data_IF_359092991598
#
_entry.id   IF_359092991598
#
_cell.length_a   1.000
_cell.length_b   1.000
_cell.length_c   1.000
_cell.angle_alpha   90.00
_cell.angle_beta   90.00
_cell.angle_gamma   90.00
#
_symmetry.space_group_name_H-M   'P 1'
#
loop_
_entity.id
_entity.type
_entity.pdbx_description
1 polymer ?
#
# COMPACT_ATOMS: atom_id res chain seq x y z
N UNK A 1 -6.64 28.02 -5.02
CA UNK A 1 -6.61 27.78 -5.74
C UNK A 1 -6.53 26.01 -5.26
N UNK A 2 -6.22 25.97 -5.37
CA UNK A 2 -6.98 24.89 -5.27
C UNK A 2 -5.52 24.05 -4.51
N UNK A 3 -4.79 24.69 -3.92
CA UNK A 3 -4.19 23.76 -2.87
C UNK A 3 -4.36 22.74 -2.00
N UNK A 4 -5.84 23.14 -1.48
CA UNK A 4 -6.49 22.07 -0.84
C UNK A 4 -7.05 20.85 -1.47
N UNK A 5 -7.61 21.19 -3.08
CA UNK A 5 -7.86 19.98 -3.66
C UNK A 5 -6.60 18.73 -3.63
N UNK A 6 -7.49 17.41 -3.12
CA UNK A 6 -6.58 16.34 -2.97
C UNK A 6 -5.67 15.69 -4.56
N UNK A 7 -4.62 15.40 -4.18
CA UNK A 7 -4.15 15.30 -5.76
C UNK A 7 -5.17 13.85 -6.44
N UNK A 8 -5.36 14.40 -7.11
CA UNK A 8 -6.57 13.23 -7.98
C UNK A 8 -5.47 11.93 -8.69
N UNK A 9 -4.29 12.29 -8.76
CA UNK A 9 -3.63 11.09 -9.80
C UNK A 9 -3.04 10.63 -8.23
N UNK A 10 -2.84 10.57 -7.16
CA UNK A 10 -2.30 9.47 -5.95
C UNK A 10 -3.54 9.25 -5.19
N UNK A 11 -4.01 7.77 -4.96
CA UNK A 11 -4.59 7.28 -4.49
C UNK A 11 -3.23 6.20 -2.97
N UNK A 12 -4.37 6.83 -2.28
CA UNK A 12 -3.84 6.18 -0.59
C UNK A 12 -4.56 5.27 -0.24
N UNK A 13 -4.49 4.16 0.66
CA UNK A 13 -5.01 2.93 1.18
C UNK A 13 -4.03 3.25 2.53
N UNK A 14 -4.95 2.97 3.76
CA UNK A 14 -4.54 2.90 4.98
C UNK A 14 -4.54 1.15 5.29
N UNK A 15 -3.25 0.50 5.90
CA UNK A 15 -3.58 -0.82 5.77
C UNK A 15 -3.64 -0.72 7.70
N UNK A 16 -3.86 0.33 8.25
CA UNK A 16 -3.68 0.13 10.04
C UNK A 16 -4.10 -1.20 10.31
N UNK A 17 -3.47 -1.59 10.84
CA UNK A 17 -3.99 -3.42 11.61
C UNK A 17 -4.05 -4.39 10.94
N UNK A 18 -3.37 -4.47 9.81
CA UNK A 18 -3.32 -5.45 9.12
C UNK A 18 -2.20 -6.28 8.87
N UNK A 19 -2.20 -7.74 8.94
CA UNK A 19 -1.10 -8.19 9.01
C UNK A 19 -0.55 -8.40 7.41
N UNK A 20 0.73 -9.07 7.45
CA UNK A 20 0.89 -8.94 6.02
C UNK A 20 -0.12 -10.16 5.05
N UNK A 21 -0.44 -11.45 5.86
CA UNK A 21 -1.08 -12.65 5.23
C UNK A 21 -2.72 -12.10 5.27
N UNK A 22 -2.86 -10.90 5.46
CA UNK A 22 -4.57 -9.95 5.40
C UNK A 22 -3.98 -9.57 4.29
N UNK A 23 -3.40 -8.88 3.93
CA UNK A 23 -3.58 -8.07 2.25
C UNK A 23 -2.28 -8.80 1.55
N UNK A 24 -1.36 -9.20 1.75
CA UNK A 24 -0.41 -10.24 0.39
C UNK A 24 -1.11 -11.06 -0.08
N UNK A 25 -0.62 -10.71 -1.85
CA UNK A 25 -1.46 -11.63 -2.49
C UNK A 25 -2.76 -11.36 -2.99
N UNK A 26 -4.10 -11.62 -3.48
CA UNK A 26 -4.90 -11.52 -4.15
C UNK A 26 -5.35 -10.31 -3.62
N UNK A 27 -5.71 -9.83 -2.48
CA UNK A 27 -5.98 -8.43 -2.01
C UNK A 27 -5.42 -7.52 -2.56
N UNK A 28 -4.28 -7.28 -2.38
CA UNK A 28 -3.17 -6.38 -3.17
C UNK A 28 -3.45 -6.64 -4.27
N UNK A 29 -3.48 -7.35 -5.07
CA UNK A 29 -3.64 -7.25 -6.17
C UNK A 29 -4.88 -6.55 -6.79
N UNK A 30 -6.01 -6.83 -5.93
CA UNK A 30 -7.43 -6.01 -6.39
C UNK A 30 -7.09 -4.86 -5.85
N UNK A 31 -6.56 -4.25 -4.96
CA UNK A 31 -6.23 -2.48 -4.77
C UNK A 31 -5.39 -2.41 -5.89
N UNK A 32 -4.42 -2.91 -5.73
CA UNK A 32 -3.40 -2.54 -7.14
C UNK A 32 -4.45 -2.15 -8.54
N UNK A 33 -5.43 -3.27 -8.86
CA UNK A 33 -6.03 -3.25 -10.03
C UNK A 33 -7.06 -2.05 -10.48
N UNK A 34 -7.52 -2.14 -8.62
CA UNK A 34 -8.69 -1.08 -8.77
C UNK A 34 -8.21 0.55 -8.64
N UNK A 35 -6.71 0.60 -8.50
CA UNK A 35 -6.16 1.94 -8.60
C UNK A 35 -6.05 2.36 -9.65
N UNK A 36 -5.32 1.40 -10.60
CA UNK A 36 -5.11 1.71 -12.28
C UNK A 36 -6.32 2.01 -12.89
N UNK A 37 -7.22 1.00 -12.55
CA UNK A 37 -8.35 1.53 -13.12
C UNK A 37 -9.35 2.95 -12.78
N UNK A 38 -8.54 3.57 -11.73
CA UNK A 38 -9.38 4.96 -11.29
C UNK A 38 -8.52 5.74 -12.32
N UNK A 39 -7.34 5.61 -12.75
CA UNK A 39 -6.34 6.51 -13.76
C UNK A 39 -5.19 6.82 -13.17
N UNK A 40 -5.19 6.54 -11.53
CA UNK A 40 -4.36 7.05 -10.87
C UNK A 40 -2.58 6.99 -10.81
N UNK A 41 -2.18 8.05 -10.89
CA UNK A 41 -0.28 8.18 -11.64
C UNK A 41 0.35 7.29 -10.46
N UNK A 42 0.08 7.06 -8.68
CA UNK A 42 0.70 6.75 -7.72
C UNK A 42 -0.26 5.96 -6.87
N UNK A 43 -0.12 5.27 -6.18
CA UNK A 43 -0.74 4.46 -4.98
C UNK A 43 0.61 4.43 -3.99
N UNK A 44 -0.05 4.77 -3.25
CA UNK A 44 0.50 4.71 -1.52
C UNK A 44 -0.43 4.08 -0.79
N UNK A 45 0.80 3.15 -0.22
CA UNK A 45 0.66 2.62 0.90
C UNK A 45 0.97 2.58 2.64
N UNK A 46 -0.57 3.44 3.50
CA UNK A 46 -0.14 3.52 4.68
C UNK A 46 0.28 2.44 5.55
N UNK A 47 1.04 1.98 5.92
CA UNK A 47 1.08 0.55 6.12
C UNK A 47 1.87 0.57 8.08
N UNK A 48 1.92 1.77 8.32
CA UNK A 48 2.67 2.33 9.45
C UNK A 48 4.03 1.53 9.76
N UNK A 49 4.45 1.59 11.14
CA UNK A 49 5.81 1.19 11.28
C UNK A 49 5.71 -0.34 11.91
N UNK A 50 4.18 -0.65 11.90
CA UNK A 50 4.27 -2.22 12.24
C UNK A 50 5.20 -2.53 13.95
N UNK A 51 4.81 -3.99 14.61
CA UNK A 51 4.95 -3.95 15.43
C UNK A 51 6.32 -4.51 15.74
N UNK A 52 6.87 -4.58 14.38
CA UNK A 52 8.34 -5.18 14.58
C UNK A 52 9.64 -3.94 15.14
N UNK A 53 8.75 -2.86 15.81
CA UNK A 53 10.21 -2.37 16.06
C UNK A 53 9.96 -2.23 17.33
N UNK A 54 11.43 -2.04 18.17
CA UNK A 54 11.55 -2.29 19.30
C UNK A 54 12.43 -3.67 19.67
N UNK A 55 12.24 -4.58 18.82
CA UNK A 55 12.16 -6.32 18.99
C UNK A 55 13.70 -6.56 18.65
N UNK A 56 14.01 -6.18 17.88
CA UNK A 56 15.63 -6.79 17.73
C UNK A 56 16.40 -5.23 16.95
N UNK A 57 16.99 -4.68 18.18
CA UNK A 57 17.54 -3.01 17.62
C UNK A 57 18.58 -3.20 16.88
N UNK A 58 18.50 -2.77 15.69
CA UNK A 58 19.88 -3.04 14.98
C UNK A 58 19.61 -4.05 13.77
N UNK A 59 19.01 -4.94 14.07
CA UNK A 59 18.80 -6.07 13.22
C UNK A 59 18.10 -5.64 12.09
N UNK A 60 17.60 -5.03 11.80
CA UNK A 60 17.52 -4.22 9.82
C UNK A 60 16.31 -2.86 10.40
N UNK A 61 15.90 -2.46 9.31
CA UNK A 61 15.30 -2.01 9.50
C UNK A 61 13.88 -1.69 10.31
N UNK A 62 13.70 -1.63 11.80
CA UNK A 62 12.27 -2.57 12.31
C UNK A 62 10.87 -0.81 12.37
N UNK A 63 11.80 0.14 11.83
CA UNK A 63 10.16 0.99 11.78
C UNK A 63 9.68 0.69 10.78
N UNK A 64 10.07 -0.24 9.43
CA UNK A 64 9.01 0.24 8.48
C UNK A 64 7.99 -1.34 8.96
N UNK A 65 8.39 -2.25 9.89
CA UNK A 65 7.58 -2.91 10.40
C UNK A 65 7.28 -4.20 8.96
N UNK A 66 6.62 -5.60 9.91
CA UNK A 66 6.53 -6.61 8.64
C UNK A 66 5.95 -6.29 7.43
N UNK A 67 4.41 -5.78 7.75
CA UNK A 67 3.54 -5.52 6.50
C UNK A 67 4.30 -4.44 5.27
N UNK A 68 4.68 -3.36 5.46
CA UNK A 68 5.96 -2.85 5.12
C UNK A 68 6.87 -3.22 4.45
N UNK A 69 7.48 -4.06 4.92
CA UNK A 69 8.56 -4.64 4.33
C UNK A 69 8.41 -6.33 3.06
N UNK A 70 6.87 -6.42 3.13
CA UNK A 70 6.28 -7.57 2.28
C UNK A 70 5.38 -6.65 1.40
N UNK A 71 5.01 -5.67 1.47
CA UNK A 71 4.53 -4.99 0.42
C UNK A 71 5.65 -4.61 -0.36
N UNK A 72 7.25 -4.02 -0.07
CA UNK A 72 7.79 -3.46 -0.98
C UNK A 72 8.70 -4.71 -1.64
N UNK A 73 8.21 -6.35 -1.02
CA UNK A 73 9.08 -7.11 -1.72
C UNK A 73 8.11 -7.55 -3.03
N UNK A 74 6.65 -7.61 -2.46
CA UNK A 74 5.65 -7.89 -3.44
C UNK A 74 5.67 -6.82 -4.85
N UNK A 75 5.74 -5.82 -4.07
CA UNK A 75 5.89 -4.58 -5.71
C UNK A 75 6.87 -4.58 -6.20
N UNK A 76 7.97 -5.77 -5.81
CA UNK A 76 9.56 -5.77 -6.92
C UNK A 76 9.41 -6.78 -7.84
N UNK A 77 8.51 -7.90 -7.27
CA UNK A 77 9.06 -9.11 -7.04
C UNK A 77 7.86 -9.88 -7.81
N UNK A 78 6.63 -9.26 -7.62
CA UNK A 78 5.21 -10.16 -7.77
C UNK A 78 4.75 -9.86 -9.22
N UNK A 79 4.76 -10.43 -9.90
CA UNK A 79 4.82 -10.48 -11.70
C UNK A 79 3.43 -10.08 -11.54
N UNK A 80 2.33 -10.63 -11.04
CA UNK A 80 0.82 -10.39 -11.34
C UNK A 80 0.48 -8.46 -11.22
N UNK A 81 1.56 -8.30 -9.97
CA UNK A 81 1.56 -6.49 -9.83
C UNK A 81 2.10 -6.34 -11.01
N UNK A 82 2.98 -6.38 -12.15
CA UNK A 82 3.10 -5.91 -13.13
C UNK A 82 2.86 -5.62 -14.07
N UNK A 83 1.39 -5.76 -13.99
CA UNK A 83 0.21 -5.73 -15.17
C UNK A 83 -0.04 -4.53 -15.02
N UNK A 84 0.50 -3.41 -13.60
CA UNK A 84 -0.51 -2.42 -13.37
C UNK A 84 0.57 -1.46 -12.94
N UNK A 85 1.59 -1.56 -12.50
CA UNK A 85 2.81 -0.76 -11.78
C UNK A 85 4.01 -1.18 -12.54
N UNK A 86 4.53 0.23 -12.41
CA UNK A 86 6.15 0.15 -12.82
C UNK A 86 6.97 0.04 -11.62
N UNK A 87 6.98 -1.02 -11.50
CA UNK A 87 7.86 -1.84 -10.23
C UNK A 87 9.18 -0.99 -9.57
N UNK A 88 10.29 0.13 -11.20
CA UNK A 88 11.46 0.55 -11.01
C UNK A 88 10.77 1.72 -9.96
N UNK A 89 9.70 2.07 -9.65
CA UNK A 89 9.54 3.38 -8.81
C UNK A 89 8.95 2.83 -7.50
N UNK A 90 9.32 2.49 -7.29
CA UNK A 90 8.56 2.03 -5.89
C UNK A 90 9.88 2.94 -4.83
N UNK A 91 8.54 3.72 -4.00
CA UNK A 91 9.42 4.61 -3.22
C UNK A 91 9.76 4.49 -1.70
N UNK A 92 10.56 3.93 -0.95
CA UNK A 92 10.37 3.64 0.47
C UNK A 92 10.96 4.65 0.95
N UNK A 93 11.08 5.88 0.96
CA UNK A 93 11.76 7.08 1.66
C UNK A 93 11.53 7.34 3.01
N UNK A 94 9.72 6.92 3.31
CA UNK A 94 9.20 7.32 4.39
C UNK A 94 8.91 6.00 4.88
N UNK A 95 9.02 5.65 6.94
CA UNK A 95 9.15 4.86 7.26
C UNK A 95 7.82 3.95 7.49
N UNK A 96 6.80 4.47 7.25
CA UNK A 96 5.49 3.93 7.71
C UNK A 96 4.67 4.13 6.30
N UNK A 97 5.58 4.55 4.74
CA UNK A 97 4.45 4.74 3.63
C UNK A 97 5.66 3.81 2.79
N UNK A 98 4.86 3.45 1.54
CA UNK A 98 4.95 3.14 0.40
C UNK A 98 4.51 3.46 -0.50
N UNK A 99 5.40 3.62 -1.82
CA UNK A 99 4.62 4.44 -2.84
C UNK A 99 4.77 3.99 -3.95
N UNK A 100 4.04 3.87 -5.33
CA UNK A 100 4.54 3.02 -6.34
C UNK A 100 3.66 3.72 -7.53
N UNK A 101 4.58 3.98 -8.67
CA UNK A 101 3.78 4.25 -10.13
C UNK A 101 3.20 3.24 -10.71
N UNK A 102 2.19 3.89 -11.39
CA UNK A 102 1.03 2.64 -11.88
C UNK A 102 1.35 3.11 -13.34
N UNK A 103 0.78 2.46 -14.16
CA UNK A 103 0.72 2.60 -15.44
C UNK A 103 -0.17 3.55 -15.87
N UNK A 104 0.19 3.65 -17.28
CA UNK A 104 -0.91 4.97 -17.99
C UNK A 104 -2.52 4.28 -18.45
N UNK A 105 -3.45 4.32 -17.51
CA UNK A 105 -4.41 4.07 -18.35
C UNK A 105 -5.25 4.95 -18.79
N UNK A 106 -5.33 4.94 -20.33
CA UNK A 106 -6.05 6.17 -20.66
C UNK A 106 -7.57 6.24 -20.51
N UNK A 107 -8.15 5.26 -20.27
CA UNK A 107 -9.49 4.96 -20.35
C UNK A 107 -10.37 4.70 -18.76
N UNK A 108 -9.91 5.74 -17.77
CA UNK A 108 -10.19 5.12 -16.69
C UNK A 108 -11.62 4.25 -16.49
N UNK A 109 -12.09 3.43 -15.38
CA UNK A 109 -13.83 3.07 -15.17
C UNK A 109 -13.92 3.12 -13.97
N UNK A 110 -13.33 3.60 -12.99
CA UNK A 110 -13.71 3.11 -11.80
C UNK A 110 -13.41 4.59 -11.14
N UNK A 111 -14.34 5.08 -9.79
CA UNK A 111 -13.95 6.32 -9.67
C UNK A 111 -13.19 6.59 -7.82
N UNK A 112 -13.32 4.89 -7.46
CA UNK A 112 -13.17 5.21 -6.33
C UNK A 112 -12.81 3.68 -5.71
N UNK A 113 -11.95 3.43 -4.88
CA UNK A 113 -11.74 1.99 -4.14
C UNK A 113 -12.89 1.35 -3.40
N UNK A 114 -13.05 0.14 -3.85
CA UNK A 114 -13.64 -0.95 -2.93
C UNK A 114 -12.79 -1.67 -2.09
N UNK A 115 -13.04 -1.21 -0.71
CA UNK A 115 -12.66 -2.28 0.27
C UNK A 115 -12.55 -3.17 0.11
N UNK A 116 -14.05 -3.76 0.27
CA UNK A 116 -14.91 -4.81 0.32
C UNK A 116 -13.73 -5.97 -0.22
N UNK A 117 -13.28 -5.73 -0.89
CA UNK A 117 -12.33 -6.91 -1.31
C UNK A 117 -11.02 -7.64 -0.21
N UNK A 118 -11.10 -6.49 0.75
CA UNK A 118 -10.14 -6.77 1.90
C UNK A 118 -10.78 -7.34 3.17
N UNK A 119 -9.84 -8.22 3.95
CA UNK A 119 -10.46 -8.76 5.16
C UNK A 119 -10.62 -7.84 6.28
N UNK A 120 -11.89 -7.64 7.25
CA UNK A 120 -11.16 -7.28 8.59
C UNK A 120 -9.89 -7.28 8.85
N UNK A 121 -9.89 -6.01 9.57
CA UNK A 121 -7.75 -5.87 10.12
C UNK A 121 -7.72 -7.09 11.14
N UNK A 122 -6.97 -7.51 11.26
CA UNK A 122 -6.61 -8.32 12.44
C UNK A 122 -6.30 -7.87 13.57
N UNK A 123 -5.94 -7.03 13.94
CA UNK A 123 -6.05 -6.02 15.04
C UNK A 123 -6.65 -4.79 15.08
N UNK A 124 -7.87 -4.49 14.63
CA UNK A 124 -8.41 -3.40 14.51
C UNK A 124 -8.26 -2.75 16.22
N UNK A 125 -8.76 -3.15 17.22
CA UNK A 125 -8.59 -2.52 18.11
C UNK A 125 -7.31 -2.86 18.98
N UNK A 126 -6.82 -3.30 19.34
CA UNK A 126 -5.29 -3.43 19.10
C UNK A 126 -4.52 -2.18 19.31
N UNK A 127 -4.49 -1.62 17.78
CA UNK A 127 -3.77 -0.15 17.88
C UNK A 127 -4.33 1.04 18.78
N UNK A 128 -6.14 0.87 19.08
CA UNK A 128 -6.57 2.09 19.97
C UNK A 128 -6.33 1.90 21.02
N UNK A 129 -6.24 0.36 22.01
CA UNK A 129 -5.52 0.49 23.02
C UNK A 129 -3.78 0.90 23.48
N UNK A 130 -3.44 1.51 22.68
CA UNK A 130 -1.74 1.80 22.68
C UNK A 130 -1.85 2.89 23.15
#
# INVERSE_FOLDING_TARGET
MSAETPDPLLVKIDLHGYRPRDFIGPPMAAIVQQAWEMGAERLRFVHGHGRARGKSPGFYNTRTGWLGLRIRRALRHDRVLRQWIKYSTVECTKWGVTTVGLKANPHPTRSALDLTVLPPPSYPDEVRRR
#
